data_IF_717591178106
#
_entry.id   IF_717591178106
#
_cell.length_a   1.000
_cell.length_b   1.000
_cell.length_c   1.000
_cell.angle_alpha   90.00
_cell.angle_beta   90.00
_cell.angle_gamma   90.00
#
_symmetry.space_group_name_H-M   'P 1'
#
loop_
_entity.id
_entity.type
_entity.pdbx_description
1 polymer ?
#
# COMPACT_ATOMS: atom_id res chain seq x y z
N UNK A 1 48.92 -39.08 13.39
CA UNK A 1 48.60 -37.55 13.58
C UNK A 1 47.56 -37.20 12.48
N UNK A 2 46.82 -36.25 13.01
CA UNK A 2 45.53 -35.74 12.37
C UNK A 2 45.46 -35.09 11.11
N UNK A 3 44.75 -35.50 10.08
CA UNK A 3 44.21 -33.72 8.91
C UNK A 3 43.28 -32.91 10.41
N UNK A 4 43.98 -31.63 10.52
CA UNK A 4 42.89 -30.81 10.55
C UNK A 4 42.29 -30.04 9.79
N UNK A 5 41.00 -30.30 10.53
CA UNK A 5 40.00 -29.69 9.32
C UNK A 5 39.46 -28.07 9.80
N UNK A 6 40.28 -27.50 10.57
CA UNK A 6 39.68 -26.35 11.09
C UNK A 6 40.04 -25.27 9.75
N UNK A 7 39.42 -25.33 8.82
CA UNK A 7 38.80 -24.00 8.14
C UNK A 7 38.26 -24.76 7.33
N UNK A 8 36.60 -24.60 6.93
CA UNK A 8 36.46 -23.22 6.29
C UNK A 8 34.60 -23.18 6.23
N UNK A 9 34.01 -22.41 6.96
CA UNK A 9 32.88 -21.42 6.82
C UNK A 9 31.60 -21.94 6.92
N UNK A 10 30.94 -21.94 8.13
CA UNK A 10 30.13 -21.63 8.74
C UNK A 10 28.62 -21.21 7.38
N UNK A 11 27.84 -21.63 6.99
CA UNK A 11 26.75 -21.06 6.56
C UNK A 11 26.43 -20.38 7.56
N UNK A 12 26.44 -19.10 7.44
CA UNK A 12 25.00 -18.33 8.56
C UNK A 12 23.72 -18.35 8.02
N UNK A 13 23.25 -19.06 9.02
CA UNK A 13 21.91 -19.54 8.53
C UNK A 13 21.05 -18.79 9.38
N UNK A 14 21.38 -17.22 9.84
CA UNK A 14 20.98 -16.44 10.84
C UNK A 14 20.48 -15.29 9.88
N UNK A 15 19.08 -15.98 9.12
CA UNK A 15 18.63 -14.98 8.00
C UNK A 15 17.21 -15.14 8.22
N UNK A 16 16.34 -15.54 9.16
CA UNK A 16 15.06 -15.57 9.66
C UNK A 16 14.35 -14.40 9.56
N UNK A 17 14.83 -13.13 10.05
CA UNK A 17 14.36 -12.47 10.71
C UNK A 17 14.15 -10.77 9.44
N UNK A 18 14.50 -11.22 8.04
CA UNK A 18 14.68 -10.44 7.15
C UNK A 18 13.12 -10.54 6.61
N UNK A 19 11.96 -10.90 6.70
CA UNK A 19 11.03 -10.90 6.09
C UNK A 19 9.97 -10.20 6.98
N UNK A 20 10.18 -9.69 7.87
CA UNK A 20 9.09 -9.25 8.54
C UNK A 20 8.95 -7.39 8.36
N UNK A 21 10.10 -7.16 7.84
CA UNK A 21 9.70 -5.53 7.45
C UNK A 21 9.04 -5.28 6.14
N UNK A 22 9.15 -6.04 4.99
CA UNK A 22 8.93 -5.10 4.28
C UNK A 22 7.17 -5.29 3.61
N UNK A 23 6.84 -6.24 4.03
CA UNK A 23 4.90 -6.65 4.09
C UNK A 23 3.88 -5.32 4.62
N UNK A 24 4.88 -4.73 5.50
CA UNK A 24 3.81 -3.60 6.11
C UNK A 24 3.43 -2.40 5.10
N UNK A 25 4.56 -2.13 4.31
CA UNK A 25 4.63 -1.18 3.53
C UNK A 25 3.43 -1.42 2.10
N UNK A 26 3.78 -2.12 1.41
CA UNK A 26 2.60 -2.63 0.26
C UNK A 26 1.17 -3.04 0.41
N UNK A 27 0.99 -3.46 1.89
CA UNK A 27 -1.15 -3.34 2.28
C UNK A 27 -1.56 -1.83 2.69
N UNK A 28 -0.68 -1.06 2.70
CA UNK A 28 -1.49 0.37 3.39
C UNK A 28 -1.70 1.45 2.17
N UNK A 29 -1.56 0.99 0.87
CA UNK A 29 -1.71 1.84 -0.02
C UNK A 29 -3.02 0.88 -1.00
N UNK A 30 -3.65 0.72 -0.52
CA UNK A 30 -5.11 0.41 -0.74
C UNK A 30 -5.10 1.97 -1.43
N UNK A 31 -5.40 2.30 -2.54
CA UNK A 31 -5.80 3.87 -3.42
C UNK A 31 -6.84 4.13 -2.56
N UNK A 32 -7.10 5.42 -1.88
CA UNK A 32 -8.39 5.65 -0.64
C UNK A 32 -9.09 5.93 -2.42
N UNK A 33 -9.62 5.30 -2.81
CA UNK A 33 -10.79 5.01 -3.93
C UNK A 33 -12.00 6.51 -3.02
N UNK A 34 -11.60 7.29 -3.87
CA UNK A 34 -12.07 8.59 -3.47
C UNK A 34 -13.63 8.64 -3.59
N UNK A 35 -14.31 9.55 -3.28
CA UNK A 35 -15.67 9.44 -3.49
C UNK A 35 -15.93 9.15 -5.09
N UNK A 36 -16.87 8.39 -5.90
CA UNK A 36 -17.56 7.86 -6.57
C UNK A 36 -18.30 8.50 -6.86
N UNK A 37 -19.21 9.00 -7.86
CA UNK A 37 -20.74 9.59 -8.35
C UNK A 37 -21.37 8.49 -8.23
N UNK A 38 -22.46 8.58 -7.18
CA UNK A 38 -23.48 7.66 -7.45
C UNK A 38 -24.21 7.34 -8.80
N UNK A 39 -24.37 8.48 -9.72
CA UNK A 39 -24.79 8.26 -10.88
C UNK A 39 -24.26 7.44 -12.11
N UNK A 40 -22.94 8.14 -12.18
CA UNK A 40 -22.17 7.92 -13.42
C UNK A 40 -20.72 6.99 -12.68
N UNK A 41 -21.09 6.51 -12.02
CA UNK A 41 -19.41 6.34 -10.98
C UNK A 41 -17.96 7.20 -11.35
N UNK A 42 -18.15 8.38 -11.92
CA UNK A 42 -16.85 8.93 -12.32
C UNK A 42 -16.37 9.57 -11.06
N UNK A 43 -15.19 10.39 -11.22
CA UNK A 43 -13.86 11.09 -10.35
C UNK A 43 -15.44 12.03 -9.37
N UNK A 44 -15.20 12.25 -7.99
CA UNK A 44 -16.10 13.58 -7.68
C UNK A 44 -14.76 14.01 -7.53
N UNK A 45 -14.89 15.38 -7.27
CA UNK A 45 -13.88 16.84 -6.87
C UNK A 45 -14.57 17.11 -5.67
N UNK A 46 -13.58 17.69 -4.49
CA UNK A 46 -14.03 18.35 -3.80
C UNK A 46 -14.34 20.20 -3.31
N UNK A 47 -15.34 21.34 -3.44
CA UNK A 47 -15.27 22.34 -3.86
C UNK A 47 -15.92 23.16 -2.84
N UNK A 48 -15.49 24.10 -2.07
CA UNK A 48 -16.19 24.87 -1.47
C UNK A 48 -17.41 24.17 -0.55
N UNK A 49 -16.51 23.01 -0.06
CA UNK A 49 -17.73 21.80 0.93
C UNK A 49 -18.41 20.93 -0.22
N UNK A 50 -18.49 21.10 -1.10
CA UNK A 50 -19.69 20.21 -1.90
C UNK A 50 -18.32 19.25 -3.09
N UNK A 51 -19.05 18.20 -2.66
CA UNK A 51 -18.80 17.09 -4.33
C UNK A 51 -19.45 17.49 -5.53
N UNK A 52 -18.37 17.46 -6.14
CA UNK A 52 -18.73 17.33 -7.22
C UNK A 52 -18.32 16.48 -8.79
N UNK A 53 -19.30 16.13 -9.54
CA UNK A 53 -19.03 15.30 -10.48
C UNK A 53 -18.91 16.24 -11.84
N UNK A 54 -17.53 16.19 -12.67
CA UNK A 54 -17.44 16.90 -14.09
C UNK A 54 -18.37 16.40 -14.86
N UNK A 55 -18.54 15.04 -14.82
CA UNK A 55 -19.15 13.96 -16.00
C UNK A 55 -20.73 14.10 -16.53
N UNK A 56 -20.95 14.00 -15.11
CA UNK A 56 -23.20 14.31 -15.24
C UNK A 56 -23.44 15.70 -14.92
N UNK A 57 -22.63 16.23 -13.87
CA UNK A 57 -22.93 17.19 -13.09
C UNK A 57 -23.86 16.82 -11.49
N UNK A 58 -23.48 15.95 -11.09
CA UNK A 58 -24.08 16.02 -9.84
C UNK A 58 -23.36 16.45 -8.96
N UNK A 59 -23.90 17.22 -7.57
CA UNK A 59 -23.37 17.88 -6.66
C UNK A 59 -24.00 17.22 -5.52
N UNK A 60 -23.08 17.45 -4.55
CA UNK A 60 -23.44 17.24 -2.50
C UNK A 60 -22.96 17.19 -1.96
N UNK A 61 -23.47 18.67 -1.03
CA UNK A 61 -22.84 19.48 -0.11
C UNK A 61 -22.40 18.69 1.37
N UNK A 62 -21.52 18.03 1.79
CA UNK A 62 -21.79 18.43 3.19
C UNK A 62 -22.08 19.23 4.43
N UNK A 63 -23.69 19.44 4.70
CA UNK A 63 -24.15 19.98 5.72
C UNK A 63 -23.63 20.26 7.38
#
# INVERSE_FOLDING_TARGET
MTPNYSTLLAPTAQASNAAAGEERRARRARPAMGPRCPHCAGPLVFGEGCSLCPICGFSACST
#
